data_IF_100141046642
#
_entry.id   IF_100141046642
#
_cell.length_a   1.000
_cell.length_b   1.000
_cell.length_c   1.000
_cell.angle_alpha   90.00
_cell.angle_beta   90.00
_cell.angle_gamma   90.00
#
_symmetry.space_group_name_H-M   'P 1'
#
loop_
_entity.id
_entity.type
_entity.pdbx_description
1 polymer ?
#
# COMPACT_ATOMS: atom_id res chain seq x y z
N UNK A 1 12.35 5.41 -8.36
CA UNK A 1 10.97 4.73 -8.66
C UNK A 1 10.10 5.70 -7.43
N UNK A 2 9.02 6.66 -8.16
CA UNK A 2 8.40 7.09 -7.18
C UNK A 2 6.71 6.59 -6.56
N UNK A 3 7.48 6.02 -5.26
CA UNK A 3 5.49 5.88 -4.96
C UNK A 3 4.42 7.07 -4.41
N UNK A 4 3.59 6.58 -5.13
CA UNK A 4 2.70 7.80 -5.10
C UNK A 4 1.45 7.18 -4.06
N UNK A 5 1.08 6.09 -3.70
CA UNK A 5 0.65 5.20 -3.19
C UNK A 5 0.31 3.56 -2.64
N UNK A 6 0.25 3.58 -1.16
CA UNK A 6 0.80 2.17 -0.60
C UNK A 6 -0.71 2.26 0.77
N UNK A 7 -1.20 1.92 0.68
CA UNK A 7 -2.53 1.31 1.85
C UNK A 7 -2.81 -0.13 1.74
N UNK A 8 -3.19 -0.58 2.71
CA UNK A 8 -3.90 -1.53 2.95
C UNK A 8 -5.64 -1.27 3.00
N UNK A 9 -6.55 -2.44 1.56
CA UNK A 9 -7.64 -1.43 1.59
C UNK A 9 -8.62 -3.28 1.91
N UNK A 10 -10.08 -2.99 2.21
CA UNK A 10 -11.00 -3.77 2.20
C UNK A 10 -11.37 -4.02 0.47
N UNK A 11 -11.31 -5.24 -0.13
CA UNK A 11 -11.62 -5.37 -1.73
C UNK A 11 -12.50 -6.93 -1.19
N UNK A 12 -14.03 -6.67 -2.05
CA UNK A 12 -14.56 -7.75 -2.78
C UNK A 12 -14.16 -8.58 -3.24
N UNK A 13 -14.00 -9.59 -3.30
CA UNK A 13 -13.49 -10.74 -4.35
C UNK A 13 -14.71 -11.58 -4.56
N UNK A 14 -14.91 -11.41 -6.12
CA UNK A 14 -16.06 -12.18 -6.74
C UNK A 14 -15.09 -13.78 -7.61
N UNK A 15 -14.99 -14.69 -7.75
CA UNK A 15 -14.71 -15.12 -8.75
C UNK A 15 -16.30 -16.13 -9.22
N UNK A 16 -15.69 -17.02 -10.75
CA UNK A 16 -16.80 -17.30 -11.18
C UNK A 16 -17.04 -18.63 -10.51
N UNK A 17 -18.46 -18.62 -10.21
CA UNK A 17 -19.74 -19.73 -9.28
C UNK A 17 -18.68 -19.40 -7.70
N UNK A 18 -17.98 -18.67 -7.42
CA UNK A 18 -18.26 -18.42 -5.65
C UNK A 18 -18.55 -17.31 -5.40
N UNK A 19 -18.64 -17.65 -3.62
CA UNK A 19 -19.39 -16.37 -3.09
C UNK A 19 -18.74 -15.21 -3.16
N UNK A 20 -18.81 -14.49 -3.01
CA UNK A 20 -18.14 -12.88 -2.44
C UNK A 20 -17.40 -12.98 -1.28
N UNK A 21 -16.39 -12.66 -1.41
CA UNK A 21 -15.62 -12.48 0.51
C UNK A 21 -14.72 -11.09 -0.24
N UNK A 22 -14.47 -11.17 1.43
CA UNK A 22 -14.14 -9.97 1.46
C UNK A 22 -12.61 -10.28 2.05
N UNK A 23 -11.38 -9.45 1.77
CA UNK A 23 -10.33 -9.60 1.76
C UNK A 23 -9.47 -7.93 2.35
N UNK A 24 -8.53 -8.15 3.07
CA UNK A 24 -7.59 -7.05 3.23
C UNK A 24 -6.35 -6.93 2.07
N UNK A 25 -6.33 -6.45 1.23
CA UNK A 25 -5.07 -6.40 -0.31
C UNK A 25 -4.75 -5.00 0.75
N UNK A 26 -3.16 -4.76 0.05
CA UNK A 26 -2.39 -3.45 -0.39
C UNK A 26 -2.43 -3.33 -1.56
N UNK A 27 -2.53 -2.20 -1.49
CA UNK A 27 -2.94 -1.83 -2.74
C UNK A 27 -1.22 -0.21 -2.85
N UNK A 28 -0.27 -0.88 -4.26
CA UNK A 28 0.31 0.03 -4.33
C UNK A 28 0.64 0.36 -5.55
N UNK A 29 0.73 1.66 -5.57
CA UNK A 29 0.97 2.77 -6.95
C UNK A 29 2.39 3.41 -7.24
N UNK A 30 2.83 3.11 -8.16
CA UNK A 30 4.48 3.61 -8.51
C UNK A 30 4.09 4.17 -9.85
N UNK A 31 5.32 5.40 -10.11
CA UNK A 31 5.59 6.14 -11.36
C UNK A 31 7.30 5.35 -11.64
N UNK A 32 7.10 4.26 -12.45
CA UNK A 32 8.37 4.24 -12.73
C UNK A 32 9.07 4.61 -14.15
N UNK A 33 9.62 5.08 -14.27
CA UNK A 33 10.38 5.87 -15.50
C UNK A 33 11.67 4.64 -16.08
N UNK A 34 10.54 4.76 -17.40
CA UNK A 34 11.96 3.71 -18.23
C UNK A 34 12.46 4.06 -19.14
N UNK A 35 14.01 4.18 -19.38
CA UNK A 35 15.46 4.76 -20.10
C UNK A 35 14.80 3.78 -21.64
N UNK A 36 15.88 4.33 -22.80
CA UNK A 36 16.45 6.07 -22.55
C UNK A 36 15.23 6.89 -23.11
N UNK A 37 13.88 7.12 -23.13
CA UNK A 37 13.24 8.11 -23.75
C UNK A 37 12.35 9.13 -22.46
N UNK A 38 12.57 8.47 -21.02
CA UNK A 38 12.08 9.13 -20.34
C UNK A 38 10.46 8.98 -19.88
N UNK A 39 10.00 7.61 -20.36
CA UNK A 39 8.99 7.64 -20.57
C UNK A 39 8.52 7.11 -19.24
N UNK A 40 7.27 7.59 -18.85
CA UNK A 40 6.81 6.85 -17.53
C UNK A 40 5.92 6.15 -17.65
N UNK A 41 6.06 4.67 -16.91
CA UNK A 41 4.84 3.80 -16.70
C UNK A 41 4.20 4.05 -15.16
N UNK A 42 2.64 4.08 -15.15
CA UNK A 42 2.21 4.00 -14.12
C UNK A 42 2.09 2.43 -14.06
N UNK A 43 3.36 2.60 -12.53
CA UNK A 43 2.34 0.66 -11.65
C UNK A 43 1.60 0.48 -10.36
N UNK A 44 0.42 -0.71 -11.07
CA UNK A 44 -0.59 -0.79 -9.55
C UNK A 44 0.03 -1.94 -9.70
N UNK A 45 -0.05 -2.73 -8.66
CA UNK A 45 0.50 -3.73 -7.42
C UNK A 45 -0.80 -4.11 -6.41
N UNK A 46 -1.14 -5.52 -6.58
CA UNK A 46 -1.91 -5.73 -5.04
C UNK A 46 -0.97 -7.05 -4.77
N UNK A 47 -1.09 -6.39 -3.32
CA UNK A 47 -0.16 -7.37 -2.12
C UNK A 47 -1.21 -8.12 -1.18
N UNK A 48 -0.79 -9.35 -0.76
CA UNK A 48 -1.40 -10.13 0.54
C UNK A 48 -0.32 -10.12 1.46
N UNK A 49 -0.45 -9.20 2.99
CA UNK A 49 0.36 -9.44 4.11
C UNK A 49 0.78 -10.64 4.71
N UNK A 50 -0.47 -11.59 4.29
CA UNK A 50 -0.45 -12.75 4.38
C UNK A 50 0.04 -13.81 3.50
N UNK A 51 0.24 -13.83 2.31
CA UNK A 51 0.67 -14.20 1.22
C UNK A 51 1.42 -13.84 0.51
N UNK A 52 2.78 -14.14 0.78
CA UNK A 52 3.85 -13.29 -0.10
C UNK A 52 3.98 -13.94 -1.62
N UNK A 53 3.42 -14.77 -1.81
CA UNK A 53 3.23 -15.40 -3.51
C UNK A 53 1.59 -14.53 -4.09
N UNK A 54 1.30 -13.76 -3.67
CA UNK A 54 0.01 -13.34 -3.91
C UNK A 54 0.64 -11.91 -4.43
N UNK A 55 0.78 -12.23 -6.11
CA UNK A 55 0.94 -10.97 -6.43
C UNK A 55 0.45 -10.81 -7.87
N UNK A 56 -0.59 -9.45 -7.42
CA UNK A 56 -0.92 -9.20 -9.23
C UNK A 56 -0.32 -7.70 -9.45
N UNK A 57 -0.39 -7.65 -11.10
CA UNK A 57 0.32 -6.32 -11.31
C UNK A 57 -0.55 -5.90 -12.17
N UNK A 58 -0.48 -4.41 -12.92
CA UNK A 58 -0.67 -3.42 -14.25
C UNK A 58 0.28 -2.62 -14.06
N UNK A 59 1.03 -2.48 -15.65
CA UNK A 59 1.83 -1.60 -16.12
C UNK A 59 1.61 -0.96 -17.16
N UNK A 60 1.16 0.21 -16.97
CA UNK A 60 0.21 1.35 -17.82
C UNK A 60 1.18 2.13 -18.84
N UNK A 61 1.76 2.36 -19.73
CA UNK A 61 2.25 3.42 -20.36
C UNK A 61 1.38 4.27 -20.92
N UNK A 62 2.01 5.34 -21.36
CA UNK A 62 1.17 6.61 -21.81
C UNK A 62 0.60 6.41 -23.22
N UNK A 63 0.91 5.17 -23.98
CA UNK A 63 0.59 4.71 -25.21
C UNK A 63 -0.54 3.91 -24.87
N UNK A 64 -0.51 3.31 -23.93
CA UNK A 64 -1.81 2.14 -23.32
C UNK A 64 -2.40 2.82 -22.42
N UNK A 65 -2.18 3.66 -22.18
CA UNK A 65 -3.08 5.04 -21.39
C UNK A 65 -4.32 5.20 -22.27
N UNK A 66 -4.10 5.74 -23.70
CA UNK A 66 -4.90 6.26 -24.79
C UNK A 66 -6.42 5.29 -24.83
N UNK A 67 -5.84 4.00 -25.05
CA UNK A 67 -7.32 2.69 -25.28
C UNK A 67 -7.71 2.88 -24.09
N UNK A 68 -7.08 2.52 -22.79
CA UNK A 68 -7.58 2.28 -21.42
C UNK A 68 -9.01 3.78 -21.14
N UNK A 69 -8.23 5.21 -21.87
CA UNK A 69 -9.30 6.10 -21.87
C UNK A 69 -10.29 6.04 -22.71
N UNK A 70 -10.09 5.80 -23.83
CA UNK A 70 -11.49 5.90 -24.86
C UNK A 70 -12.51 4.31 -24.48
N UNK A 71 -11.73 3.44 -24.17
CA UNK A 71 -12.56 2.15 -23.25
C UNK A 71 -13.20 2.24 -22.13
N UNK A 72 -12.94 3.17 -21.59
CA UNK A 72 -13.59 3.72 -19.70
C UNK A 72 -14.10 4.90 -19.65
N UNK A 73 -13.70 5.40 -21.07
CA UNK A 73 -14.64 7.06 -21.34
C UNK A 73 -13.85 8.36 -19.82
N UNK A 74 -12.43 7.99 -19.89
CA UNK A 74 -12.00 9.15 -18.79
C UNK A 74 -11.55 10.07 -19.47
N UNK A 75 -11.68 11.05 -18.95
CA UNK A 75 -11.80 12.39 -19.39
C UNK A 75 -10.45 13.34 -19.37
N UNK A 76 -9.20 12.77 -18.03
CA UNK A 76 -8.37 12.62 -17.92
C UNK A 76 -7.02 12.46 -18.79
N UNK A 77 -6.26 12.78 -18.80
CA UNK A 77 -4.88 12.46 -19.40
C UNK A 77 -3.71 12.14 -18.18
N UNK A 78 -2.57 11.32 -19.31
CA UNK A 78 -1.96 10.45 -18.15
C UNK A 78 -1.36 10.53 -16.74
N UNK A 79 -0.93 12.41 -17.02
CA UNK A 79 -0.80 12.73 -15.88
C UNK A 79 -1.17 12.92 -14.79
N UNK A 80 -2.41 13.83 -14.83
CA UNK A 80 -2.95 13.45 -13.77
C UNK A 80 -4.24 12.18 -13.38
N UNK A 81 -4.20 11.11 -14.36
CA UNK A 81 -4.69 9.76 -13.96
C UNK A 81 -4.41 9.04 -12.59
N UNK A 82 -2.82 9.15 -12.13
CA UNK A 82 -2.88 8.77 -11.00
C UNK A 82 -3.21 9.35 -9.85
N UNK A 83 -3.54 10.16 -10.15
CA UNK A 83 -4.04 11.45 -8.46
C UNK A 83 -5.93 10.78 -8.75
N UNK A 84 -6.47 11.02 -9.82
CA UNK A 84 -7.87 10.18 -9.65
C UNK A 84 -8.03 9.25 -9.12
N UNK A 85 -7.15 8.30 -9.61
CA UNK A 85 -7.64 6.91 -9.01
C UNK A 85 -6.74 6.76 -7.81
N UNK A 86 -5.91 7.36 -7.51
CA UNK A 86 -5.67 7.40 -5.71
C UNK A 86 -6.84 8.03 -4.82
N UNK A 87 -7.61 9.19 -5.34
CA UNK A 87 -8.65 10.12 -4.93
C UNK A 87 -9.76 8.79 -4.92
N UNK A 88 -10.31 8.00 -5.57
CA UNK A 88 -11.00 6.67 -5.62
C UNK A 88 -10.75 6.27 -4.70
N UNK A 89 -9.27 5.56 -4.52
CA UNK A 89 -8.84 5.01 -3.32
C UNK A 89 -9.13 5.29 -2.08
N UNK A 90 -8.94 6.41 -1.93
CA UNK A 90 -8.98 6.81 -0.91
C UNK A 90 -10.92 6.65 -0.37
N UNK A 91 -11.55 7.92 -0.91
CA UNK A 91 -13.12 7.36 -1.04
C UNK A 91 -13.41 5.68 -0.64
N UNK A 92 -13.35 4.84 -1.17
CA UNK A 92 -12.92 3.66 -0.30
C UNK A 92 -12.32 3.34 0.69
N UNK A 93 -11.24 3.74 0.98
CA UNK A 93 -10.45 4.04 2.51
C UNK A 93 -11.45 4.38 3.46
N UNK A 94 -12.01 5.45 2.96
CA UNK A 94 -12.87 6.31 4.46
C UNK A 94 -13.90 5.22 4.65
N UNK A 95 -14.48 4.37 3.74
CA UNK A 95 -15.89 3.97 3.66
C UNK A 95 -15.79 2.96 4.23
N UNK A 96 -14.15 2.20 4.45
CA UNK A 96 -13.84 0.74 3.99
C UNK A 96 -14.79 0.15 5.64
N UNK A 97 -14.80 0.82 6.74
CA UNK A 97 -15.38 -0.12 8.19
C UNK A 97 -16.90 0.75 8.09
N UNK A 98 -17.46 1.31 6.91
CA UNK A 98 -19.03 1.93 7.32
C UNK A 98 -19.70 -0.08 7.19
N UNK A 99 -21.31 0.19 7.17
CA UNK A 99 -22.18 -0.93 7.02
C UNK A 99 -22.46 -0.63 5.89
N UNK A 100 -22.68 0.34 5.26
CA UNK A 100 -23.20 0.32 3.59
C UNK A 100 -22.05 1.25 3.11
N UNK A 101 -20.99 0.72 2.36
CA UNK A 101 -20.09 1.87 1.63
C UNK A 101 -20.58 2.20 0.70
N UNK A 102 -20.76 3.56 0.19
CA UNK A 102 -21.08 4.19 -0.88
C UNK A 102 -19.59 3.71 -2.03
N UNK A 103 -18.95 3.80 -1.58
CA UNK A 103 -17.13 3.69 -2.18
C UNK A 103 -16.97 2.27 -1.66
N UNK A 104 -16.94 1.14 -2.86
CA UNK A 104 -16.33 -0.42 -2.94
C UNK A 104 -15.42 -0.29 -4.04
N UNK A 105 -14.35 -1.59 -3.58
CA UNK A 105 -13.35 -2.26 -4.48
C UNK A 105 -13.92 -3.18 -4.68
N UNK A 106 -13.98 -3.74 -5.85
CA UNK A 106 -14.03 -5.22 -6.34
C UNK A 106 -13.10 -5.62 -7.36
N UNK A 107 -12.77 -6.86 -7.45
CA UNK A 107 -12.17 -8.13 -7.58
C UNK A 107 -13.30 -9.13 -8.41
N UNK A 108 -13.17 -8.65 -9.71
CA UNK A 108 -13.84 -10.27 -10.27
C UNK A 108 -12.81 -10.96 -11.47
N UNK A 109 -13.11 -12.23 -11.06
CA UNK A 109 -12.00 -13.42 -11.99
C UNK A 109 -12.85 -14.07 -12.51
N UNK A 110 -12.55 -14.49 -13.62
CA UNK A 110 -13.01 -14.90 -14.58
C UNK A 110 -13.25 -16.56 -14.72
N UNK A 111 -11.81 -17.05 -13.92
CA UNK A 111 -11.96 -18.77 -13.42
C UNK A 111 -12.68 -18.89 -11.74
N UNK A 112 -12.73 -19.78 -11.63
CA UNK A 112 -13.02 -20.54 -10.27
C UNK A 112 -11.85 -19.85 -9.14
N UNK A 113 -10.64 -19.97 -9.63
CA UNK A 113 -9.52 -19.41 -8.90
C UNK A 113 -8.79 -18.05 -8.92
N UNK A 114 -8.37 -17.22 -8.57
CA UNK A 114 -7.09 -16.30 -8.78
C UNK A 114 -6.17 -16.86 -9.47
N UNK A 115 -6.24 -17.66 -10.51
CA UNK A 115 -5.07 -17.95 -11.16
C UNK A 115 -4.74 -17.05 -12.22
N UNK A 116 -6.13 -16.23 -12.77
CA UNK A 116 -5.62 -15.82 -14.41
C UNK A 116 -5.91 -14.30 -13.97
N UNK A 117 -5.66 -13.06 -15.02
CA UNK A 117 -5.98 -12.32 -15.20
C UNK A 117 -7.65 -11.71 -14.13
N UNK A 118 -7.19 -10.40 -13.37
CA UNK A 118 -8.28 -10.40 -12.52
C UNK A 118 -8.64 -8.50 -12.64
N UNK A 119 -10.11 -8.47 -12.82
CA UNK A 119 -10.23 -7.01 -13.34
C UNK A 119 -10.57 -6.34 -11.62
N UNK A 120 -9.80 -5.13 -10.99
CA UNK A 120 -9.80 -4.85 -10.39
C UNK A 120 -11.26 -3.31 -10.58
N UNK A 121 -11.88 -3.38 -9.66
CA UNK A 121 -12.79 -1.96 -10.22
C UNK A 121 -13.40 -1.30 -9.23
N UNK A 122 -13.39 0.14 -9.27
CA UNK A 122 -14.05 0.96 -7.80
C UNK A 122 -14.94 1.30 -8.52
N UNK A 123 -16.70 0.90 -7.55
CA UNK A 123 -17.71 0.60 -7.88
C UNK A 123 -18.19 1.38 -6.80
N UNK A 124 -18.87 2.36 -7.36
CA UNK A 124 -19.91 3.31 -6.59
C UNK A 124 -21.43 2.58 -6.11
N UNK A 125 -22.16 2.44 -5.35
CA UNK A 125 -23.74 2.08 -5.27
C UNK A 125 -24.20 3.16 -4.66
N UNK A 126 -25.35 3.57 -5.79
CA UNK A 126 -25.93 4.76 -5.47
C UNK A 126 -27.44 3.79 -5.20
N UNK A 127 -28.77 5.16 -4.96
CA UNK A 127 -29.83 4.39 -4.77
C UNK A 127 -30.71 3.36 -5.33
N UNK A 128 -29.84 3.29 -6.84
CA UNK A 128 -30.77 3.05 -7.83
C UNK A 128 -29.50 1.68 -8.79
N UNK A 129 -28.66 1.72 -9.17
CA UNK A 129 -27.88 0.99 -9.40
C UNK A 129 -26.30 1.44 -8.74
N UNK A 130 -25.73 0.37 -9.08
CA UNK A 130 -24.23 0.18 -9.41
C UNK A 130 -23.19 0.99 -10.31
N UNK A 131 -22.16 1.72 -10.31
CA UNK A 131 -21.39 2.58 -11.51
C UNK A 131 -20.51 2.53 -11.02
N UNK A 132 -19.53 1.73 -12.49
CA UNK A 132 -17.75 1.37 -12.20
C UNK A 132 -17.45 2.66 -12.49
N UNK A 133 -16.56 3.17 -12.13
CA UNK A 133 -15.71 4.34 -11.78
C UNK A 133 -14.43 4.21 -13.19
N UNK A 134 -13.49 2.77 -12.48
CA UNK A 134 -12.50 2.61 -13.23
C UNK A 134 -12.55 0.84 -13.04
N UNK A 135 -12.29 0.33 -14.04
CA UNK A 135 -11.10 -1.16 -14.18
C UNK A 135 -10.53 -1.45 -14.78
N UNK A 136 -9.04 -2.03 -14.22
CA UNK A 136 -8.41 -1.97 -14.31
C UNK A 136 -8.08 -3.17 -14.29
N UNK A 137 -7.89 -4.07 -15.74
CA UNK A 137 -7.33 -5.59 -15.73
C UNK A 137 -5.87 -6.15 -15.39
N UNK A 138 -5.66 -6.76 -14.06
CA UNK A 138 -4.45 -7.37 -13.62
C UNK A 138 -4.22 -8.36 -13.89
N UNK A 139 -2.67 -8.64 -14.07
CA UNK A 139 -2.00 -10.27 -14.41
C UNK A 139 -1.43 -10.68 -12.95
N UNK A 140 -1.38 -11.51 -12.59
CA UNK A 140 -0.32 -12.54 -11.99
C UNK A 140 1.01 -11.76 -11.59
N UNK A 141 1.32 -11.88 -11.02
CA UNK A 141 3.22 -11.62 -11.54
C UNK A 141 3.77 -13.40 -11.82
N UNK A 142 4.19 -13.52 -12.73
CA UNK A 142 5.63 -14.13 -13.07
C UNK A 142 6.45 -15.34 -11.77
N UNK A 143 6.77 -16.37 -11.26
CA UNK A 143 7.64 -16.58 -10.51
C UNK A 143 9.33 -15.81 -10.41
N UNK A 144 8.81 -15.30 -11.70
CA UNK A 144 10.30 -14.23 -11.81
C UNK A 144 10.29 -13.31 -11.21
N UNK A 145 8.75 -13.10 -11.56
CA UNK A 145 8.78 -11.32 -10.90
C UNK A 145 8.51 -11.20 -9.40
N UNK A 146 7.79 -12.29 -8.81
CA UNK A 146 8.16 -12.28 -7.05
C UNK A 146 8.59 -12.63 -6.69
N UNK A 147 9.37 -13.67 -7.64
CA UNK A 147 11.46 -13.48 -6.64
C UNK A 147 11.30 -11.98 -6.68
N UNK A 148 12.09 -11.32 -7.88
CA UNK A 148 12.38 -9.88 -7.38
C UNK A 148 11.87 -8.95 -6.89
N UNK A 149 10.73 -9.28 -7.08
CA UNK A 149 10.00 -8.25 -6.00
C UNK A 149 9.99 -9.03 -3.99
N UNK A 150 10.10 -10.29 -3.52
CA UNK A 150 10.51 -10.57 -2.18
C UNK A 150 12.14 -10.66 -2.12
N UNK A 151 12.72 -10.14 -3.15
CA UNK A 151 14.19 -10.08 -3.08
C UNK A 151 14.05 -8.36 -2.28
N UNK A 152 13.66 -7.61 -3.10
CA UNK A 152 13.37 -6.40 -2.78
C UNK A 152 12.87 -6.18 -1.14
N UNK A 153 11.83 -6.48 -0.79
CA UNK A 153 11.32 -6.25 -0.02
C UNK A 153 12.08 -6.99 1.33
N UNK A 154 13.10 -7.89 1.32
CA UNK A 154 13.67 -8.70 1.81
C UNK A 154 14.86 -7.78 2.10
N UNK A 155 15.79 -7.04 1.03
CA UNK A 155 16.39 -6.11 1.30
C UNK A 155 15.79 -4.64 1.74
N UNK A 156 14.67 -4.24 1.86
CA UNK A 156 14.37 -3.07 2.18
C UNK A 156 13.98 -3.80 3.80
N UNK A 157 13.32 -4.40 4.17
CA UNK A 157 13.09 -4.89 5.45
C UNK A 157 14.43 -5.07 5.94
N UNK A 158 15.95 -5.99 5.78
CA UNK A 158 17.10 -6.10 6.25
C UNK A 158 17.73 -4.32 6.63
N UNK A 159 17.65 -3.52 5.63
CA UNK A 159 17.69 -1.86 5.85
C UNK A 159 17.08 -1.32 6.63
N UNK A 160 15.78 -1.51 7.03
CA UNK A 160 14.74 -1.06 7.75
C UNK A 160 15.15 -1.77 9.45
N UNK A 161 15.49 -2.91 9.44
CA UNK A 161 15.55 -3.64 10.33
C UNK A 161 17.19 -2.97 10.88
N UNK A 162 17.75 -3.02 10.32
CA UNK A 162 19.60 -2.23 10.80
C UNK A 162 19.57 -1.07 11.41
N UNK A 163 18.95 -0.06 10.48
CA UNK A 163 18.42 1.47 11.38
C UNK A 163 17.22 1.55 12.19
N UNK A 164 16.75 0.53 12.50
CA UNK A 164 16.05 0.63 13.81
C UNK A 164 16.65 0.00 14.86
N UNK A 165 17.50 -1.01 14.80
CA UNK A 165 18.49 -1.51 15.57
C UNK A 165 19.76 -0.54 16.38
N UNK A 166 19.85 0.53 15.06
CA UNK A 166 20.89 1.45 15.30
C UNK A 166 20.52 2.20 16.35
N UNK A 167 18.86 2.84 16.06
CA UNK A 167 18.13 4.07 16.68
C UNK A 167 17.89 3.40 17.98
N UNK A 168 17.59 2.50 18.24
CA UNK A 168 17.24 1.43 19.57
C UNK A 168 18.63 1.59 19.94
N UNK A 169 19.77 1.14 19.59
CA UNK A 169 21.02 1.28 20.81
C UNK A 169 21.18 2.75 21.33
N UNK A 170 21.08 3.72 20.32
CA UNK A 170 21.79 4.98 20.22
C UNK A 170 20.52 5.64 21.63
N UNK A 171 19.21 5.61 21.36
CA UNK A 171 18.18 5.82 22.39
C UNK A 171 18.21 4.69 24.26
N UNK A 172 18.85 3.58 23.95
CA UNK A 172 19.54 3.27 25.05
C UNK A 172 20.28 3.49 25.96
N UNK A 173 21.26 4.07 24.89
CA UNK A 173 22.75 4.55 25.36
C UNK A 173 22.48 5.83 25.75
N UNK A 174 21.31 7.05 25.30
CA UNK A 174 21.32 8.03 25.86
C UNK A 174 20.37 7.90 27.16
N UNK A 175 19.45 7.34 27.07
CA UNK A 175 18.24 6.84 28.34
C UNK A 175 19.00 6.50 29.74
N UNK A 176 20.11 5.53 29.41
CA UNK A 176 21.46 5.31 30.64
C UNK A 176 21.76 6.46 31.31
N UNK A 177 22.84 6.88 30.01
CA UNK A 177 22.96 8.21 30.39
C UNK A 177 22.28 9.60 31.32
N UNK A 178 21.20 9.77 30.70
CA UNK A 178 20.05 10.32 31.36
C UNK A 178 19.82 9.66 32.86
N UNK A 179 19.36 8.40 33.02
CA UNK A 179 19.68 7.90 34.33
C UNK A 179 20.72 7.95 35.09
N UNK A 180 21.98 7.59 34.44
CA UNK A 180 22.76 7.79 35.35
C UNK A 180 23.17 9.22 36.49
N UNK A 181 22.94 10.05 35.27
CA UNK A 181 22.72 11.82 35.89
C UNK A 181 22.01 12.33 36.68
N UNK A 182 20.57 11.62 36.11
CA UNK A 182 19.82 11.65 37.49
C UNK A 182 19.61 11.37 38.88
N UNK A 183 20.26 10.08 38.44
CA UNK A 183 20.74 9.20 39.91
C UNK A 183 21.84 9.70 40.85
N UNK A 184 23.08 10.32 40.04
CA UNK A 184 23.84 11.09 40.42
C UNK A 184 23.26 12.33 40.97
N UNK A 185 22.81 13.45 40.88
CA UNK A 185 22.42 14.54 40.89
C UNK A 185 21.36 14.26 42.15
N UNK A 186 20.63 13.21 42.29
CA UNK A 186 19.30 12.89 43.46
C UNK A 186 19.86 12.38 44.53
N UNK A 187 20.96 11.93 44.26
CA UNK A 187 22.08 11.37 45.47
C UNK A 187 22.81 12.70 46.23
N UNK A 188 23.17 13.30 45.50
CA UNK A 188 23.93 14.81 45.74
C UNK A 188 23.08 15.25 46.40
N UNK A 189 22.03 15.59 46.17
CA UNK A 189 20.34 16.36 46.39
C UNK A 189 19.65 15.66 48.00
N UNK A 190 20.08 14.56 47.99
CA UNK A 190 19.78 14.00 49.18
C UNK A 190 20.87 14.10 50.39
N UNK A 191 21.63 13.90 49.88
CA UNK A 191 23.17 13.97 51.41
C UNK A 191 22.98 15.93 51.65
N UNK A 192 22.77 17.03 50.59
CA UNK A 192 22.65 18.23 50.82
C UNK A 192 21.54 18.26 51.87
N UNK A 193 20.34 17.54 51.68
CA UNK A 193 18.79 17.35 52.65
C UNK A 193 19.46 16.95 53.47
N UNK A 194 19.74 16.02 54.26
CA UNK A 194 20.56 15.12 55.32
C UNK A 194 21.17 16.20 56.20
N UNK A 195 22.10 16.87 55.49
CA UNK A 195 23.29 17.61 56.39
C UNK A 195 22.19 19.22 56.75
N UNK A 196 21.41 19.39 56.24
CA UNK A 196 20.51 20.75 56.47
C UNK A 196 19.59 19.99 57.49
N UNK A 197 18.91 19.13 58.26
CA UNK A 197 18.39 18.61 58.53
C UNK A 197 19.09 18.31 60.09
N UNK A 198 20.86 17.95 59.89
CA UNK A 198 21.53 17.90 61.30
C UNK A 198 21.57 19.21 61.82
#
# INVERSE_FOLDING_TARGET
MEELFSKVLQISVRCRDSEERKTSIRISIDLHVTSPVHKRDLRVKLTDDKDPFFLFKLSISEEDFQSLKVQQGLLVDFASFPQKFIDLLNLCYSEQESENPRFLLHISCQSSVLDGPVALSVVETNAFKHLNHLSLRLVQGSDKEIKEYLALCLSSLKAEKQLLEQNLQKTEDNLSRQLSYAQQTLTEKTKELEKLRS
#
